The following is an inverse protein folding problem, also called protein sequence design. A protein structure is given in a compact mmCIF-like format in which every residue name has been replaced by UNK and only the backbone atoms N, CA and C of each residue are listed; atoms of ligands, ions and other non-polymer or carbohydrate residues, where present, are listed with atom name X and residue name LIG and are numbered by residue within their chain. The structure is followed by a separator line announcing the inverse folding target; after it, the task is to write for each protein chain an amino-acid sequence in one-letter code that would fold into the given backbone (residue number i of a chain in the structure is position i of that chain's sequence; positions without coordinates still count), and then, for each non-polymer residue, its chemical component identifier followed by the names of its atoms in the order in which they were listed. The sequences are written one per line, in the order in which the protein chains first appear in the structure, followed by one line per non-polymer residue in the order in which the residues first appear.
data_IF_011561346690
#
_entry.id   IF_011561346690
#
_cell.length_a   1.000
_cell.length_b   1.000
_cell.length_c   1.000
_cell.angle_alpha   90.00
_cell.angle_beta   90.00
_cell.angle_gamma   90.00
#
_symmetry.space_group_name_H-M   'P 1'
#
loop_
_entity.id
_entity.type
_entity.pdbx_description
1 polymer ?
#
# COMPACT_ATOMS: atom_id res chain seq x y z
N UNK A 1 -40.02 -29.97 -38.03
CA UNK A 1 -40.55 -28.91 -38.38
C UNK A 1 -41.74 -28.63 -37.49
N UNK A 2 -41.61 -27.65 -37.38
CA UNK A 2 -42.15 -26.78 -36.15
C UNK A 2 -42.40 -25.25 -36.41
N UNK A 3 -43.23 -24.73 -37.23
CA UNK A 3 -43.72 -23.30 -37.69
C UNK A 3 -43.62 -22.24 -36.55
N UNK A 4 -42.63 -20.86 -36.38
CA UNK A 4 -42.39 -20.12 -36.27
C UNK A 4 -43.33 -18.99 -35.91
N UNK A 5 -43.83 -18.70 -34.77
CA UNK A 5 -44.78 -17.45 -34.63
C UNK A 5 -44.00 -15.96 -35.18
N UNK A 6 -44.39 -14.96 -35.92
CA UNK A 6 -44.53 -14.19 -36.53
C UNK A 6 -44.80 -13.15 -35.14
N UNK A 7 -44.13 -12.33 -34.88
CA UNK A 7 -44.45 -11.29 -34.10
C UNK A 7 -44.51 -9.63 -34.90
N UNK A 8 -45.10 -9.26 -35.21
CA UNK A 8 -45.59 -7.89 -35.98
C UNK A 8 -45.74 -6.90 -34.92
N UNK A 9 -45.27 -5.54 -35.47
CA UNK A 9 -45.75 -4.25 -35.35
C UNK A 9 -45.89 -4.11 -34.07
N UNK A 10 -45.78 -2.80 -33.35
CA UNK A 10 -45.93 -1.59 -34.01
C UNK A 10 -45.30 -0.56 -33.64
N UNK A 11 -44.75 0.41 -34.16
CA UNK A 11 -44.25 1.99 -34.03
C UNK A 11 -45.29 2.75 -33.59
N UNK A 12 -44.97 3.73 -32.31
CA UNK A 12 -45.49 4.84 -31.95
C UNK A 12 -45.15 5.63 -31.41
N UNK A 13 -45.06 6.92 -32.46
CA UNK A 13 -44.72 7.77 -32.59
C UNK A 13 -45.31 8.80 -32.02
N UNK A 14 -45.35 9.33 -31.06
CA UNK A 14 -45.92 11.19 -30.54
C UNK A 14 -45.20 11.45 -29.12
N UNK A 15 -44.53 12.65 -29.26
CA UNK A 15 -44.69 14.15 -29.52
C UNK A 15 -45.70 14.58 -28.39
N UNK A 16 -44.69 14.92 -27.21
CA UNK A 16 -45.76 15.93 -26.48
C UNK A 16 -44.22 17.07 -25.64
N UNK A 17 -44.67 18.28 -26.75
CA UNK A 17 -43.71 19.62 -26.57
C UNK A 17 -44.67 19.91 -25.21
N UNK A 18 -43.61 19.63 -23.96
CA UNK A 18 -43.87 21.25 -23.17
C UNK A 18 -42.93 22.00 -22.75
N UNK A 19 -42.89 22.99 -23.28
CA UNK A 19 -42.43 24.52 -23.05
C UNK A 19 -42.47 24.60 -21.81
N UNK A 20 -41.62 24.08 -20.54
CA UNK A 20 -41.47 25.25 -19.17
C UNK A 20 -40.48 26.26 -19.54
N UNK A 21 -40.47 27.27 -19.47
CA UNK A 21 -40.06 28.05 -18.65
C UNK A 21 -39.46 28.66 -17.82
N UNK A 22 -38.16 28.26 -17.48
CA UNK A 22 -38.03 29.04 -15.73
C UNK A 22 -36.61 28.84 -15.99
N UNK A 23 -37.07 30.37 -15.69
CA UNK A 23 -35.72 31.58 -15.30
C UNK A 23 -34.62 30.90 -15.11
N UNK A 24 -33.65 31.49 -15.76
CA UNK A 24 -31.32 32.01 -15.40
C UNK A 24 -31.76 32.30 -14.00
N UNK A 25 -31.74 31.10 -13.05
CA UNK A 25 -31.20 31.66 -11.67
C UNK A 25 -29.39 31.32 -12.02
N UNK A 26 -29.04 32.86 -11.90
CA UNK A 26 -27.33 32.96 -11.91
C UNK A 26 -26.98 31.97 -11.08
N UNK A 27 -26.39 31.26 -11.72
CA UNK A 27 -25.25 30.51 -10.39
C UNK A 27 -23.73 31.28 -10.31
N UNK A 28 -23.45 31.41 -9.16
CA UNK A 28 -21.82 31.92 -9.13
C UNK A 28 -21.17 31.08 -9.84
N UNK A 29 -20.20 31.42 -10.49
CA UNK A 29 -19.17 30.90 -11.31
C UNK A 29 -18.42 30.33 -10.66
N UNK A 30 -17.93 29.00 -10.52
CA UNK A 30 -16.95 27.90 -10.31
C UNK A 30 -15.69 29.06 -10.03
N UNK A 31 -15.54 29.51 -11.09
CA UNK A 31 -13.98 30.64 -10.98
C UNK A 31 -14.18 31.54 -9.64
N UNK A 32 -15.19 32.47 -9.63
CA UNK A 32 -15.78 33.07 -8.13
C UNK A 32 -15.35 32.40 -6.71
N UNK A 33 -15.48 31.13 -6.62
CA UNK A 33 -15.62 30.15 -5.51
C UNK A 33 -14.08 29.88 -5.30
N UNK A 34 -13.35 29.92 -6.34
CA UNK A 34 -11.93 29.44 -6.11
C UNK A 34 -11.18 30.57 -5.56
N UNK A 35 -11.56 31.82 -6.08
CA UNK A 35 -10.55 32.74 -5.68
C UNK A 35 -10.35 33.22 -4.22
N UNK A 36 -11.57 32.60 -3.34
CA UNK A 36 -11.93 33.20 -1.99
C UNK A 36 -11.14 32.61 -1.07
N UNK A 37 -11.03 31.13 -1.38
CA UNK A 37 -10.11 30.11 -0.29
C UNK A 37 -9.01 30.48 -0.65
N UNK A 38 -8.50 30.94 -1.84
CA UNK A 38 -6.60 31.18 -1.69
C UNK A 38 -5.89 32.50 -0.22
N UNK A 39 -6.96 33.29 -0.01
CA UNK A 39 -5.82 34.58 0.91
C UNK A 39 -5.93 34.19 2.73
N UNK A 40 -6.72 32.68 3.20
CA UNK A 40 -6.68 32.87 4.27
C UNK A 40 -5.50 31.74 4.90
N UNK A 41 -4.41 31.20 4.39
CA UNK A 41 -3.07 30.59 4.67
C UNK A 41 -1.91 31.13 4.36
N UNK A 42 -1.61 32.65 4.03
CA UNK A 42 -0.60 32.69 4.43
C UNK A 42 -0.35 34.01 5.44
N UNK A 43 -0.61 33.21 6.65
CA UNK A 43 0.32 33.33 8.00
C UNK A 43 1.03 32.74 8.77
N UNK A 44 2.41 32.87 9.19
CA UNK A 44 3.29 32.36 9.81
C UNK A 44 4.31 31.09 10.15
N UNK A 45 5.41 31.14 9.50
CA UNK A 45 6.83 31.03 10.07
C UNK A 45 7.84 31.64 8.97
N UNK A 46 8.95 32.42 9.52
CA UNK A 46 9.89 32.27 8.50
C UNK A 46 11.14 32.38 9.87
N UNK A 47 11.40 31.42 10.23
CA UNK A 47 12.36 30.77 10.73
C UNK A 47 13.31 29.39 10.20
N UNK A 48 14.49 29.96 9.67
CA UNK A 48 15.49 28.91 8.75
C UNK A 48 16.34 29.81 8.97
N UNK A 49 17.05 30.31 10.09
CA UNK A 49 18.93 30.42 10.34
C UNK A 49 20.22 29.22 9.55
N UNK A 50 20.31 29.62 8.46
CA UNK A 50 21.19 28.41 7.69
C UNK A 50 22.58 29.06 8.57
N UNK A 51 23.12 27.86 9.34
CA UNK A 51 24.80 28.38 9.94
C UNK A 51 25.37 28.70 8.28
N UNK A 52 26.05 29.47 7.81
CA UNK A 52 26.78 29.39 7.25
C UNK A 52 28.01 29.08 7.32
N UNK A 53 28.77 28.02 7.04
CA UNK A 53 30.17 27.33 7.50
C UNK A 53 31.13 28.12 6.84
N UNK A 54 31.64 29.42 7.32
CA UNK A 54 32.83 30.12 6.80
C UNK A 54 34.02 29.28 6.51
N UNK A 55 34.29 29.08 5.59
CA UNK A 55 36.03 28.64 4.98
C UNK A 55 36.54 29.07 4.79
N UNK A 56 37.06 30.16 5.29
CA UNK A 56 38.08 30.83 5.22
C UNK A 56 39.13 31.16 6.41
N UNK A 57 40.12 29.71 6.30
CA UNK A 57 41.22 30.18 7.24
C UNK A 57 42.21 29.26 6.77
N UNK A 58 43.51 30.27 6.09
CA UNK A 58 44.80 30.17 6.28
C UNK A 58 45.53 28.61 6.06
N UNK A 59 45.76 28.30 5.24
CA UNK A 59 46.87 27.13 5.29
C UNK A 59 48.37 27.93 5.08
N UNK A 60 48.58 28.40 6.25
CA UNK A 60 50.13 28.48 7.00
C UNK A 60 50.79 27.34 5.85
N UNK A 61 51.78 27.21 5.20
CA UNK A 61 52.84 26.60 4.61
C UNK A 61 53.80 25.80 6.43
N UNK A 62 54.21 24.89 6.68
CA UNK A 62 54.84 24.12 7.48
C UNK A 62 56.40 24.34 6.82
N UNK A 63 57.28 25.21 7.69
CA UNK A 63 58.58 25.26 6.71
C UNK A 63 59.55 24.08 7.20
N UNK A 64 60.00 23.48 6.07
CA UNK A 64 61.04 21.67 6.10
C UNK A 64 61.97 22.27 7.25
N UNK A 65 62.08 21.61 8.13
CA UNK A 65 63.53 22.01 9.39
C UNK A 65 63.76 20.18 8.92
N UNK A 66 65.42 20.51 7.73
CA UNK A 66 65.87 18.61 7.75
C UNK A 66 66.93 18.69 8.63
N UNK A 67 66.23 17.91 9.72
CA UNK A 67 66.92 17.33 11.25
C UNK A 67 67.59 15.47 10.47
N UNK A 68 68.89 15.90 10.91
CA UNK A 68 69.62 14.06 10.21
C UNK A 68 69.45 13.08 11.17
N UNK A 69 68.63 13.30 12.43
CA UNK A 69 68.40 12.25 13.40
C UNK A 69 67.08 11.30 12.83
N UNK A 70 66.79 11.68 11.88
CA UNK A 70 65.18 10.93 11.77
C UNK A 70 65.44 9.45 11.29
N UNK A 71 66.39 8.99 10.91
CA UNK A 71 66.87 7.50 9.92
C UNK A 71 66.68 6.72 11.26
N UNK A 72 67.01 6.57 12.72
CA UNK A 72 66.69 6.06 13.72
C UNK A 72 65.25 5.83 14.00
N UNK A 73 64.45 6.97 13.80
CA UNK A 73 63.04 7.12 14.57
C UNK A 73 61.80 6.33 13.64
N UNK A 74 62.19 6.82 12.42
CA UNK A 74 61.13 6.04 10.96
C UNK A 74 61.35 4.59 11.14
N UNK A 75 62.51 3.67 11.79
CA UNK A 75 62.35 2.23 11.40
C UNK A 75 60.64 1.56 12.86
N UNK A 76 61.15 2.30 13.38
CA UNK A 76 59.86 1.84 14.81
C UNK A 76 58.51 2.22 14.44
N UNK A 77 58.69 3.81 13.47
CA UNK A 77 57.10 4.02 13.56
C UNK A 77 56.24 3.51 12.28
N UNK A 78 57.22 2.25 11.42
CA UNK A 78 56.57 1.96 10.35
C UNK A 78 55.71 0.14 11.01
N UNK A 79 56.34 -0.36 11.92
CA UNK A 79 56.15 -1.47 12.47
C UNK A 79 55.21 -1.14 13.33
N UNK A 80 55.17 -0.19 14.16
CA UNK A 80 54.21 -0.25 14.61
C UNK A 80 52.48 0.14 13.90
N UNK A 81 52.52 0.84 12.46
CA UNK A 81 51.36 0.81 11.82
C UNK A 81 51.42 -0.63 11.09
N UNK A 82 52.28 -1.05 10.76
CA UNK A 82 51.44 -2.38 10.16
C UNK A 82 51.08 -3.65 11.14
N UNK A 83 51.38 -3.38 12.85
CA UNK A 83 51.07 -3.84 13.95
C UNK A 83 49.85 -3.41 14.07
N UNK A 84 49.49 -2.17 13.51
CA UNK A 84 47.61 -1.51 13.94
C UNK A 84 47.21 -2.49 12.48
N UNK A 85 47.72 -1.57 11.31
CA UNK A 85 47.13 -2.67 10.04
C UNK A 85 46.27 -4.39 10.15
N UNK A 86 47.44 -5.02 10.94
CA UNK A 86 47.39 -6.36 11.22
C UNK A 86 46.03 -6.35 12.44
N UNK A 87 46.05 -5.36 13.35
CA UNK A 87 45.14 -6.00 14.56
C UNK A 87 43.55 -5.19 14.19
N UNK A 88 43.61 -3.87 13.24
CA UNK A 88 42.42 -3.60 12.49
C UNK A 88 42.07 -4.37 11.43
N UNK A 89 42.60 -5.07 10.62
CA UNK A 89 42.52 -6.28 9.44
C UNK A 89 42.17 -7.36 10.01
N UNK A 90 42.68 -7.51 11.26
CA UNK A 90 42.16 -8.88 12.20
C UNK A 90 40.98 -8.92 12.92
N UNK A 91 40.66 -7.80 13.24
CA UNK A 91 39.26 -7.71 13.73
C UNK A 91 38.11 -7.67 12.65
N UNK A 92 38.59 -7.11 11.67
CA UNK A 92 37.77 -7.08 10.47
C UNK A 92 37.66 -8.52 9.68
N UNK A 93 38.23 -9.23 10.02
CA UNK A 93 38.33 -10.74 9.62
C UNK A 93 37.57 -11.87 10.30
N UNK A 94 37.60 -11.59 11.74
CA UNK A 94 36.62 -12.46 12.53
C UNK A 94 35.55 -11.89 12.49
N UNK A 95 35.02 -11.17 11.59
CA UNK A 95 33.49 -10.61 11.51
C UNK A 95 32.76 -11.29 10.29
N UNK A 96 33.70 -12.63 9.47
CA UNK A 96 32.85 -13.46 8.61
C UNK A 96 31.70 -14.24 9.65
N UNK A 97 31.04 -13.58 9.52
CA UNK A 97 29.25 -13.79 10.14
C UNK A 97 29.22 -15.32 10.22
N UNK A 98 29.22 -16.05 11.42
CA UNK A 98 28.80 -17.40 11.79
C UNK A 98 27.08 -17.53 11.12
N UNK A 99 26.82 -17.85 9.71
CA UNK A 99 25.90 -18.21 9.40
C UNK A 99 24.94 -19.21 10.06
N UNK A 100 23.76 -18.42 10.99
CA UNK A 100 23.18 -18.99 11.76
C UNK A 100 22.14 -19.21 11.30
N UNK A 101 20.94 -20.33 11.86
CA UNK A 101 19.39 -20.72 11.06
C UNK A 101 18.49 -19.45 11.07
N UNK A 102 19.07 -19.01 12.37
CA UNK A 102 17.89 -17.71 12.66
C UNK A 102 18.73 -16.28 11.41
N UNK A 103 19.60 -16.02 11.43
CA UNK A 103 19.92 -15.21 10.64
C UNK A 103 19.94 -15.70 9.48
N UNK A 104 20.07 -16.84 8.68
CA UNK A 104 19.48 -17.41 6.79
C UNK A 104 17.91 -17.05 7.17
N UNK A 105 17.25 -16.84 7.92
CA UNK A 105 15.65 -16.92 8.21
C UNK A 105 15.31 -15.59 8.13
N UNK A 106 15.85 -14.41 9.14
CA UNK A 106 15.63 -13.30 9.24
C UNK A 106 16.34 -12.85 7.29
N UNK A 107 17.28 -12.99 7.17
CA UNK A 107 17.20 -12.13 5.52
C UNK A 107 16.42 -12.99 4.77
N UNK A 108 16.13 -13.79 4.74
CA UNK A 108 15.19 -14.97 3.83
C UNK A 108 13.37 -13.93 3.89
N UNK A 109 13.50 -13.80 5.07
CA UNK A 109 12.44 -12.92 5.20
C UNK A 109 11.94 -11.44 4.87
N UNK A 110 13.14 -11.26 5.15
CA UNK A 110 13.67 -9.47 4.45
C UNK A 110 13.57 -9.58 3.05
N UNK A 111 14.02 -10.24 2.48
CA UNK A 111 14.30 -10.53 0.82
C UNK A 111 12.96 -10.59 0.00
N UNK A 112 11.84 -11.64 0.97
CA UNK A 112 10.77 -12.12 0.47
C UNK A 112 9.89 -10.39 0.90
N UNK A 113 9.76 -9.74 2.01
CA UNK A 113 8.98 -8.78 2.32
C UNK A 113 9.44 -7.10 1.34
N UNK A 114 10.95 -7.00 0.53
CA UNK A 114 11.57 -6.28 0.15
C UNK A 114 10.75 -6.70 -1.51
N UNK A 115 10.43 -7.80 -1.65
CA UNK A 115 9.55 -8.37 -2.90
C UNK A 115 10.60 -9.53 -4.01
N UNK A 116 11.72 -9.68 -3.39
CA UNK A 116 12.68 -10.00 -3.55
C UNK A 116 12.70 -11.76 -3.31
N UNK A 117 11.68 -12.64 -4.15
CA UNK A 117 11.25 -13.53 -4.03
C UNK A 117 12.52 -14.46 -4.08
N UNK A 118 12.77 -14.88 -5.50
CA UNK A 118 13.89 -15.43 -5.59
C UNK A 118 15.12 -15.34 -4.69
N UNK A 119 15.21 -14.32 -4.14
CA UNK A 119 16.73 -14.73 -2.96
C UNK A 119 15.98 -15.05 -1.90
N UNK A 120 14.73 -14.85 -1.43
CA UNK A 120 14.25 -15.64 -0.09
C UNK A 120 14.32 -16.97 -0.29
N UNK A 121 13.81 -16.96 -1.74
CA UNK A 121 13.43 -19.35 -2.31
C UNK A 121 14.87 -19.68 -1.28
N UNK A 122 15.99 -18.67 -2.18
CA UNK A 122 17.40 -19.24 -2.36
C UNK A 122 17.88 -19.47 -0.86
N UNK A 123 17.44 -18.60 0.42
CA UNK A 123 17.92 -18.35 1.46
C UNK A 123 16.87 -19.59 2.59
N UNK A 124 16.35 -19.84 1.77
CA UNK A 124 15.37 -20.96 2.78
C UNK A 124 15.67 -22.40 2.27
N UNK A 125 16.25 -22.24 1.37
CA UNK A 125 16.92 -23.29 0.73
C UNK A 125 17.98 -23.73 1.16
N UNK A 126 18.79 -22.43 1.07
CA UNK A 126 20.33 -23.00 2.02
C UNK A 126 20.00 -23.02 3.25
N UNK A 127 19.01 -22.59 4.20
CA UNK A 127 18.74 -22.80 5.43
C UNK A 127 18.37 -24.56 5.58
N UNK A 128 17.69 -24.87 5.00
CA UNK A 128 17.12 -25.92 4.93
C UNK A 128 18.23 -26.97 4.53
N UNK A 129 19.06 -26.86 3.54
CA UNK A 129 20.38 -27.67 3.43
C UNK A 129 21.29 -27.73 4.19
N UNK A 130 21.58 -26.86 5.04
CA UNK A 130 23.09 -26.04 5.84
C UNK A 130 22.40 -26.92 6.81
N UNK A 131 21.00 -26.80 7.77
CA UNK A 131 20.64 -26.99 8.83
C UNK A 131 19.20 -28.26 9.23
N UNK A 132 19.71 -29.14 8.22
CA UNK A 132 18.41 -30.22 8.43
C UNK A 132 17.79 -30.35 9.58
N UNK A 133 18.92 -30.75 11.01
CA UNK A 133 18.06 -31.19 12.33
C UNK A 133 17.67 -29.60 13.44
N UNK A 134 17.62 -28.73 12.76
CA UNK A 134 17.37 -27.26 13.31
C UNK A 134 16.15 -27.25 13.83
N UNK A 135 15.72 -26.56 14.43
CA UNK A 135 14.06 -26.66 14.93
C UNK A 135 13.43 -25.53 13.79
N UNK A 136 13.93 -24.42 13.28
CA UNK A 136 13.84 -23.98 12.26
C UNK A 136 13.14 -24.16 10.95
N UNK A 137 13.48 -25.71 10.40
CA UNK A 137 13.91 -26.13 9.34
C UNK A 137 12.13 -26.45 9.15
N UNK A 138 11.08 -26.89 9.61
CA UNK A 138 10.34 -26.93 9.68
C UNK A 138 9.36 -25.92 9.03
N UNK A 139 9.47 -24.88 9.92
CA UNK A 139 9.18 -23.48 9.72
C UNK A 139 9.62 -23.21 8.13
N UNK A 140 10.94 -22.75 8.10
CA UNK A 140 11.62 -22.82 6.58
C UNK A 140 10.92 -23.42 5.22
N UNK A 141 10.85 -24.47 5.51
CA UNK A 141 9.83 -25.66 4.62
C UNK A 141 8.66 -25.46 4.45
N UNK A 142 7.87 -25.33 5.81
CA UNK A 142 6.05 -24.56 5.55
C UNK A 142 6.13 -23.31 4.69
N UNK A 143 7.14 -22.40 4.93
CA UNK A 143 7.28 -21.23 4.82
C UNK A 143 7.61 -21.00 2.94
N UNK A 144 8.44 -21.98 2.89
CA UNK A 144 8.92 -22.39 0.80
C UNK A 144 7.60 -22.84 -0.30
N UNK A 145 6.98 -23.52 0.55
CA UNK A 145 6.21 -23.55 -0.05
C UNK A 145 4.78 -22.76 -0.03
N UNK A 146 4.94 -22.12 0.66
CA UNK A 146 3.96 -20.76 0.32
C UNK A 146 4.48 -19.70 -0.27
N UNK A 147 5.62 -19.47 -0.16
CA UNK A 147 6.01 -18.34 -0.94
C UNK A 147 6.52 -19.15 -2.43
N UNK A 148 6.50 -20.04 -2.75
CA UNK A 148 6.39 -20.88 -4.29
C UNK A 148 5.18 -20.76 -4.54
N UNK A 149 4.20 -20.94 -3.79
CA UNK A 149 2.90 -20.75 -4.42
C UNK A 149 2.46 -18.91 -4.90
N UNK A 150 2.69 -18.23 -3.98
CA UNK A 150 2.74 -16.97 -4.36
C UNK A 150 3.82 -16.52 -5.41
N UNK A 151 4.74 -16.87 -5.97
CA UNK A 151 5.88 -17.14 -6.94
C UNK A 151 4.96 -17.42 -8.01
N UNK A 152 4.23 -18.34 -8.00
CA UNK A 152 3.47 -19.06 -9.38
C UNK A 152 1.98 -18.11 -9.39
N UNK A 153 1.90 -17.66 -8.37
CA UNK A 153 0.66 -16.74 -8.45
C UNK A 153 0.88 -15.27 -9.14
N UNK A 154 2.43 -15.29 -8.92
CA UNK A 154 2.87 -13.42 -9.63
C UNK A 154 3.57 -14.07 -10.89
N UNK A 155 4.20 -15.06 -10.91
CA UNK A 155 3.98 -15.29 -12.86
C UNK A 155 3.16 -15.51 -13.62
N UNK A 156 2.05 -15.62 -12.94
CA UNK A 156 1.00 -16.33 -14.01
C UNK A 156 0.42 -14.39 -14.09
N UNK A 157 0.50 -13.70 -13.26
CA UNK A 157 -0.23 -12.27 -13.90
C UNK A 157 1.43 -11.67 -14.26
N UNK A 158 2.86 -11.78 -14.56
CA UNK A 158 3.34 -11.09 -15.08
C UNK A 158 4.11 -10.21 -14.55
N UNK A 159 3.86 -9.74 -12.96
CA UNK A 159 4.56 -8.67 -12.35
C UNK A 159 4.71 -9.48 -11.03
N UNK A 160 6.10 -8.18 -10.47
CA UNK A 160 6.31 -8.49 -9.01
C UNK A 160 4.98 -7.89 -8.01
N UNK A 161 5.34 -8.82 -6.86
CA UNK A 161 3.99 -8.43 -5.94
C UNK A 161 3.76 -6.90 -5.82
N UNK A 162 4.80 -6.29 -5.31
CA UNK A 162 4.86 -5.28 -5.06
C UNK A 162 4.46 -3.86 -6.53
N UNK A 163 4.64 -3.87 -6.87
CA UNK A 163 4.54 -4.12 -8.80
C UNK A 163 2.64 -3.93 -8.78
N UNK A 164 2.11 -5.46 -8.63
CA UNK A 164 0.99 -5.84 -8.77
C UNK A 164 -0.30 -5.22 -7.37
N UNK A 165 0.12 -5.19 -6.13
CA UNK A 165 -0.28 -4.44 -5.72
C UNK A 165 -0.73 -2.61 -5.70
N UNK A 166 0.87 -1.90 -6.47
CA UNK A 166 0.80 -0.75 -6.59
C UNK A 166 -0.90 -0.50 -7.71
N UNK A 167 -0.44 -1.25 -9.06
CA UNK A 167 -1.34 -1.13 -9.56
C UNK A 167 -2.94 -1.58 -9.13
N UNK A 168 -2.79 -2.30 -8.80
CA UNK A 168 -4.45 -2.62 -8.20
C UNK A 168 -5.01 -1.59 -6.94
N UNK A 169 -4.06 -1.05 -6.54
CA UNK A 169 -4.38 0.47 -5.48
C UNK A 169 -4.56 1.83 -6.59
N UNK A 170 -3.67 1.93 -7.34
CA UNK A 170 -4.75 2.92 -8.24
C UNK A 170 -5.48 2.82 -9.33
N UNK A 171 -6.48 1.60 -9.14
CA UNK A 171 -7.32 1.12 -9.67
C UNK A 171 -8.37 1.02 -8.70
N UNK A 172 -8.36 0.59 -7.38
CA UNK A 172 -9.14 0.89 -6.64
C UNK A 172 -9.39 2.43 -6.00
N UNK A 173 -8.46 3.25 -5.68
CA UNK A 173 -8.48 5.11 -6.09
C UNK A 173 -9.22 5.36 -6.92
N UNK A 174 -8.66 5.07 -8.04
CA UNK A 174 -9.46 5.82 -8.95
C UNK A 174 -11.28 5.06 -9.09
N UNK A 175 -11.58 3.70 -8.56
CA UNK A 175 -12.49 3.66 -8.67
C UNK A 175 -13.41 4.34 -7.33
N UNK A 176 -12.76 4.47 -6.35
CA UNK A 176 -13.37 4.85 -5.44
C UNK A 176 -13.55 7.04 -5.50
N UNK A 177 -12.66 7.50 -6.14
CA UNK A 177 -12.57 8.40 -6.68
C UNK A 177 -14.27 9.04 -7.60
N UNK A 178 -14.56 7.97 -8.18
CA UNK A 178 -15.52 7.47 -9.56
C UNK A 178 -16.85 7.15 -8.23
N UNK A 179 -16.96 7.07 -7.08
CA UNK A 179 -17.87 6.26 -6.50
C UNK A 179 -18.57 5.40 -6.63
N UNK A 180 -17.49 4.74 -7.45
CA UNK A 180 -17.76 2.84 -8.11
C UNK A 180 -17.47 1.64 -6.99
N UNK A 181 -18.36 2.08 -5.88
CA UNK A 181 -18.10 1.03 -5.16
C UNK A 181 -18.22 -0.54 -5.23
N UNK A 182 -19.27 -1.15 -5.42
CA UNK A 182 -19.51 -2.47 -5.37
C UNK A 182 -20.52 -2.75 -7.27
N UNK A 183 -20.30 -1.35 -7.56
CA UNK A 183 -21.06 -1.84 -9.02
C UNK A 183 -20.10 -0.85 -9.89
N UNK A 184 -19.92 -1.04 -11.34
CA UNK A 184 -20.49 -2.18 -11.69
C UNK A 184 -18.92 -3.44 -11.09
N UNK A 185 -19.57 -4.96 -11.55
CA UNK A 185 -19.34 -6.03 -11.11
C UNK A 185 -17.92 -6.62 -10.78
N UNK A 186 -17.49 -5.85 -11.90
CA UNK A 186 -15.54 -6.07 -12.57
C UNK A 186 -14.89 -4.71 -12.40
N UNK A 187 -15.38 -3.65 -11.90
CA UNK A 187 -14.25 -2.36 -12.01
C UNK A 187 -15.05 -1.72 -10.85
N UNK A 188 -14.96 -2.00 -9.45
CA UNK A 188 -15.31 -1.52 -8.52
C UNK A 188 -14.11 -1.73 -7.13
N UNK A 189 -14.46 -0.96 -6.02
CA UNK A 189 -13.51 -0.59 -5.12
C UNK A 189 -12.76 -1.87 -4.50
N UNK A 190 -14.00 -2.35 -4.14
CA UNK A 190 -14.77 -3.49 -3.23
C UNK A 190 -13.53 -5.04 -3.68
N UNK A 191 -13.68 -5.44 -5.08
CA UNK A 191 -13.01 -6.17 -6.19
C UNK A 191 -11.56 -5.62 -5.99
N UNK A 192 -11.37 -4.52 -5.74
CA UNK A 192 -9.80 -4.41 -6.46
C UNK A 192 -9.47 -4.49 -4.88
N UNK A 193 -9.02 -3.91 -3.37
CA UNK A 193 -9.11 -4.00 -2.20
C UNK A 193 -9.38 -5.34 -1.91
N UNK A 194 -10.18 -6.13 -1.95
CA UNK A 194 -10.18 -7.66 -1.98
C UNK A 194 -8.75 -8.77 -2.45
N UNK A 195 -8.69 -8.19 -3.61
CA UNK A 195 -7.43 -8.71 -4.61
C UNK A 195 -6.13 -8.31 -4.17
N UNK A 196 -6.15 -7.03 -3.63
CA UNK A 196 -4.59 -6.03 -2.46
C UNK A 196 -4.68 -7.35 -1.33
N UNK A 197 -5.86 -8.09 -0.61
CA UNK A 197 -5.95 -8.28 0.80
C UNK A 197 -5.69 -9.93 0.49
N UNK A 198 -5.99 -10.48 -0.53
CA UNK A 198 -5.56 -11.90 -0.65
C UNK A 198 -4.17 -11.92 -1.00
N UNK A 199 -3.65 -11.02 -1.78
CA UNK A 199 -1.66 -10.79 -1.73
C UNK A 199 -1.33 -10.27 -0.59
N UNK A 200 -1.64 -9.03 0.25
CA UNK A 200 -1.18 -8.18 1.37
C UNK A 200 -2.16 -8.49 2.41
N UNK A 201 -2.42 -8.98 3.28
CA UNK A 201 -3.77 -9.21 4.13
C UNK A 201 -3.90 -7.67 5.26
N UNK A 202 -2.66 -7.27 5.42
CA UNK A 202 -2.39 -6.09 6.14
C UNK A 202 -1.82 -4.72 5.44
N UNK A 203 -1.96 -4.52 4.09
CA UNK A 203 -1.86 -3.66 3.10
C UNK A 203 -3.38 -2.12 4.02
N UNK A 204 -2.37 -1.15 4.62
CA UNK A 204 -2.87 -0.46 5.08
C UNK A 204 -3.86 0.58 4.34
N UNK A 205 -3.53 0.95 3.13
CA UNK A 205 -4.50 1.22 1.99
C UNK A 205 -5.38 1.03 1.70
N UNK A 206 -5.45 -0.34 1.59
CA UNK A 206 -6.73 -1.46 0.66
C UNK A 206 -7.74 -1.51 2.03
N UNK A 207 -7.02 -1.88 3.48
CA UNK A 207 -8.27 -1.95 4.37
C UNK A 207 -8.18 -0.28 4.72
N UNK A 208 -8.23 0.57 4.80
CA UNK A 208 -8.58 2.65 4.39
C UNK A 208 -9.69 2.56 3.92
N UNK A 209 -9.56 1.85 2.90
CA UNK A 209 -10.50 2.04 1.65
C UNK A 209 -11.60 1.42 1.60
N UNK A 210 -11.69 0.49 2.00
CA UNK A 210 -12.45 -0.95 2.21
C UNK A 210 -13.23 -0.52 3.45
N UNK A 211 -12.88 0.02 4.46
CA UNK A 211 -13.83 1.00 5.97
C UNK A 211 -14.23 2.30 5.13
N UNK A 212 -13.74 2.65 4.55
CA UNK A 212 -14.12 4.08 3.83
C UNK A 212 -15.73 3.87 3.09
N UNK A 213 -15.74 2.43 2.57
CA UNK A 213 -16.83 2.35 1.80
C UNK A 213 -17.86 1.37 2.39
N UNK A 214 -17.04 0.88 3.62
CA UNK A 214 -18.57 0.77 4.89
C UNK A 214 -18.89 1.67 5.52
N UNK A 215 -17.88 2.42 6.27
CA UNK A 215 -18.66 4.06 6.65
C UNK A 215 -19.70 4.85 5.67
N UNK A 216 -19.42 4.90 4.78
CA UNK A 216 -20.24 5.18 3.45
C UNK A 216 -21.56 4.71 3.09
N UNK A 217 -21.86 3.53 3.59
CA UNK A 217 -22.96 2.71 3.21
C UNK A 217 -23.53 2.90 4.63
N UNK A 218 -23.26 2.71 6.17
CA UNK A 218 -23.56 3.16 6.89
C UNK A 218 -24.33 4.72 6.95
N UNK A 219 -23.39 5.45 6.65
CA UNK A 219 -24.30 6.93 6.66
C UNK A 219 -25.40 6.66 5.71
N UNK A 220 -25.20 6.22 4.63
CA UNK A 220 -26.84 6.51 3.76
C UNK A 220 -27.69 5.62 4.32
N UNK A 221 -27.13 4.37 4.98
CA UNK A 221 -28.71 3.81 5.06
C UNK A 221 -29.23 4.39 6.62
N UNK A 222 -28.21 5.19 7.93
CA UNK A 222 -28.39 6.09 8.69
C UNK A 222 -29.34 7.43 8.38
N UNK A 223 -29.08 7.93 7.16
CA UNK A 223 -29.81 9.00 6.47
C UNK A 223 -31.21 8.77 5.98
N UNK A 224 -31.25 7.11 5.25
CA UNK A 224 -32.41 6.63 4.77
C UNK A 224 -33.04 6.66 5.77
N UNK A 225 -32.48 5.96 7.23
CA UNK A 225 -33.69 5.79 8.29
C UNK A 225 -34.41 7.14 8.93
N UNK A 226 -33.19 8.02 9.00
CA UNK A 226 -34.39 9.13 9.35
C UNK A 226 -34.97 10.03 8.64
N UNK A 227 -34.99 9.73 7.26
CA UNK A 227 -36.11 10.07 6.12
C UNK A 227 -36.75 9.45 5.84
N UNK A 228 -37.45 8.43 7.26
CA UNK A 228 -38.30 7.23 7.03
C UNK A 228 -38.51 6.23 5.93
N UNK A 229 -37.12 6.44 5.15
CA UNK A 229 -36.94 5.34 4.06
C UNK A 229 -36.84 4.06 3.68
N UNK A 230 -37.75 3.09 4.49
CA UNK A 230 -36.89 1.99 5.38
C UNK A 230 -36.53 1.23 3.92
N UNK A 231 -37.13 0.66 3.40
CA UNK A 231 -36.47 0.13 1.95
C UNK A 231 -35.30 0.58 1.39
N UNK A 232 -34.80 1.77 1.64
CA UNK A 232 -33.52 2.22 1.24
C UNK A 232 -32.66 1.52 1.67
N UNK A 233 -32.86 2.21 3.21
CA UNK A 233 -31.55 1.56 4.66
C UNK A 233 -31.42 0.32 4.01
N UNK A 234 -32.81 -0.79 4.30
CA UNK A 234 -32.02 -2.07 4.24
C UNK A 234 -31.42 -2.31 2.80
N UNK A 235 -31.47 -1.81 1.59
CA UNK A 235 -30.70 -1.74 0.51
C UNK A 235 -29.06 -1.71 0.91
N UNK A 236 -29.17 -0.54 1.74
CA UNK A 236 -27.46 0.19 2.30
C UNK A 236 -27.23 -0.73 3.62
N UNK A 237 -28.07 -1.41 4.24
CA UNK A 237 -27.64 -2.63 5.19
C UNK A 237 -27.20 -3.66 4.09
N UNK A 238 -27.64 -4.05 3.50
CA UNK A 238 -27.67 -5.42 2.28
C UNK A 238 -26.34 -5.62 1.78
N UNK A 239 -25.81 -4.20 1.19
CA UNK A 239 -24.75 -4.05 0.73
C UNK A 239 -23.53 -3.92 1.83
N UNK A 240 -23.85 -3.69 2.99
CA UNK A 240 -22.36 -3.56 3.48
C UNK A 240 -22.72 -5.59 4.24
N UNK A 241 -23.31 -6.23 4.22
CA UNK A 241 -23.48 -7.72 4.34
C UNK A 241 -22.75 -8.43 3.05
N UNK A 242 -22.64 -7.75 1.91
CA UNK A 242 -21.95 -8.34 0.72
C UNK A 242 -20.60 -7.77 0.98
N UNK A 243 -19.80 -6.29 1.63
CA UNK A 243 -18.71 -5.89 1.96
C UNK A 243 -17.94 -7.00 2.85
N UNK A 244 -18.72 -7.39 4.22
CA UNK A 244 -18.20 -7.93 5.31
C UNK A 244 -19.75 -8.79 6.10
N UNK A 245 -19.31 -9.71 6.27
CA UNK A 245 -20.73 -10.59 6.20
C UNK A 245 -21.03 -10.97 7.71
N UNK A 246 -19.60 -10.90 8.35
CA UNK A 246 -19.59 -10.96 9.68
C UNK A 246 -20.38 -10.42 10.76
N UNK A 247 -20.76 -9.23 9.97
CA UNK A 247 -21.60 -8.17 11.20
C UNK A 247 -22.92 -8.54 11.70
N UNK A 248 -22.41 -9.47 13.22
CA UNK A 248 -23.89 -9.57 13.62
C UNK A 248 -24.80 -7.89 14.11
N UNK A 249 -24.34 -7.00 14.18
CA UNK A 249 -25.26 -5.93 14.46
C UNK A 249 -26.31 -5.09 13.68
N UNK A 250 -25.42 -5.05 12.06
CA UNK A 250 -26.09 -5.06 10.80
C UNK A 250 -27.25 -6.03 10.79
N UNK A 251 -26.92 -7.21 10.28
CA UNK A 251 -27.70 -8.23 10.74
C UNK A 251 -28.76 -8.01 11.73
N UNK A 252 -28.88 -8.12 12.59
CA UNK A 252 -29.76 -7.49 14.26
C UNK A 252 -30.34 -6.17 13.51
N UNK A 253 -30.02 -5.30 12.84
CA UNK A 253 -30.43 -4.06 12.27
C UNK A 253 -31.35 -4.47 10.96
N UNK A 254 -30.89 -5.41 10.44
CA UNK A 254 -31.99 -5.58 8.99
C UNK A 254 -33.37 -6.73 9.69
N UNK A 255 -33.02 -7.30 10.31
CA UNK A 255 -34.26 -7.95 10.91
C UNK A 255 -35.15 -6.81 12.02
N UNK A 256 -34.72 -6.10 12.47
CA UNK A 256 -35.91 -5.24 13.57
C UNK A 256 -36.53 -4.48 12.33
N UNK A 257 -35.92 -3.91 10.98
CA UNK A 257 -36.80 -3.12 10.31
C UNK A 257 -37.79 -4.09 9.13
N UNK A 258 -37.42 -5.47 9.03
CA UNK A 258 -38.25 -6.49 8.06
C UNK A 258 -39.47 -6.35 9.31
N UNK A 259 -39.11 -6.60 10.35
CA UNK A 259 -40.30 -6.60 11.58
C UNK A 259 -41.36 -5.41 11.66
N UNK A 260 -41.04 -4.24 11.90
CA UNK A 260 -41.50 -2.75 11.65
C UNK A 260 -41.67 -2.87 10.35
N UNK A 261 -41.94 -3.09 9.00
CA UNK A 261 -42.50 -3.15 7.85
C UNK A 261 -44.18 -3.76 7.49
N UNK A 262 -43.98 -4.88 8.75
CA UNK A 262 -45.52 -5.66 8.79
C UNK A 262 -46.57 -4.94 9.44
#
# INVERSE_FOLDING_TARGET
MIPDPEFSGKSSTEKDESTVQSSPATSPSLEELIEKNLEEKSSVNPFSEEPETNYQDAFAMPESTSNSNVKKVMLFTSIFLFLALVIVGGRWWYKQSTVTPRGLMDQAETSIHNGDIDAGISLLTQLIHTFPDAPLTALAEKRLKEVEQEKEFVAAHGMNRSEFVSQLLEKAETAFQRQRYLIPTDDNVILYTRQILEVDPVNPRALELEASVLHFYEKKAEEALSKRRIRQALRFYENILLIDSTRVDIQQKIANLRTRRR
#
